data_IF_869595032283
#
_entry.id   IF_869595032283
#
_cell.length_a   1.000
_cell.length_b   1.000
_cell.length_c   1.000
_cell.angle_alpha   90.00
_cell.angle_beta   90.00
_cell.angle_gamma   90.00
#
_symmetry.space_group_name_H-M   'P 1'
#
loop_
_entity.id
_entity.type
_entity.pdbx_description
1 polymer ?
#
# COMPACT_ATOMS: atom_id res chain seq x y z
N UNK A 1 -21.11 17.58 12.18
CA UNK A 1 -20.88 16.56 12.56
C UNK A 1 -19.35 16.28 12.13
N UNK A 2 -18.64 15.75 12.70
CA UNK A 2 -16.73 15.36 12.13
C UNK A 2 -17.26 14.11 11.69
N UNK A 3 -16.59 13.78 10.55
CA UNK A 3 -16.44 12.03 9.91
C UNK A 3 -15.86 11.24 10.49
N UNK A 4 -16.28 9.73 11.42
CA UNK A 4 -15.04 9.11 11.86
C UNK A 4 -14.05 8.59 10.73
N UNK A 5 -12.85 8.29 11.08
CA UNK A 5 -12.14 7.81 10.19
C UNK A 5 -11.71 7.05 9.25
N UNK A 6 -12.51 5.97 9.85
CA UNK A 6 -13.27 4.72 9.13
C UNK A 6 -14.00 5.68 7.30
N UNK A 7 -14.92 6.44 7.63
CA UNK A 7 -15.57 6.94 6.70
C UNK A 7 -14.82 7.45 5.53
N UNK A 8 -14.08 8.03 6.15
CA UNK A 8 -12.93 8.85 5.28
C UNK A 8 -12.08 8.10 4.75
N UNK A 9 -11.80 6.49 5.16
CA UNK A 9 -11.03 5.71 4.89
C UNK A 9 -11.57 5.10 3.36
N UNK A 10 -12.84 4.98 3.74
CA UNK A 10 -13.57 3.82 2.74
C UNK A 10 -14.37 5.39 1.92
N UNK A 11 -14.72 6.28 1.91
CA UNK A 11 -14.95 7.42 0.73
C UNK A 11 -13.82 7.15 0.02
N UNK A 12 -12.31 7.81 0.32
CA UNK A 12 -10.83 7.46 -0.76
C UNK A 12 -10.80 6.67 -1.64
N UNK A 13 -11.25 5.13 -1.02
CA UNK A 13 -11.39 4.57 -1.94
C UNK A 13 -11.81 4.10 -2.69
N UNK A 14 -13.05 4.45 -2.82
CA UNK A 14 -14.04 4.73 -3.37
C UNK A 14 -13.40 5.09 -4.97
N UNK A 15 -12.65 6.76 -4.47
CA UNK A 15 -12.84 7.80 -5.53
C UNK A 15 -11.32 6.45 -6.12
N UNK A 16 -10.75 6.15 -5.37
CA UNK A 16 -8.97 5.99 -6.04
C UNK A 16 -9.46 4.40 -6.74
N UNK A 17 -10.70 4.39 -6.47
CA UNK A 17 -10.92 2.80 -7.57
C UNK A 17 -11.82 3.16 -8.78
N UNK A 18 -12.41 4.41 -8.83
CA UNK A 18 -13.02 5.25 -9.74
C UNK A 18 -11.70 5.75 -10.95
N UNK A 19 -10.70 6.39 -9.99
CA UNK A 19 -9.61 7.01 -11.28
C UNK A 19 -8.85 5.74 -11.65
N UNK A 20 -8.56 4.36 -10.84
CA UNK A 20 -8.18 3.58 -11.39
C UNK A 20 -8.66 2.83 -12.54
N UNK A 21 -9.91 3.02 -12.70
CA UNK A 21 -10.89 2.89 -14.03
C UNK A 21 -11.26 3.77 -14.97
N UNK A 22 -11.07 4.87 -14.73
CA UNK A 22 -10.79 5.91 -15.30
C UNK A 22 -9.43 5.82 -16.38
N UNK A 23 -8.12 5.73 -15.38
CA UNK A 23 -6.61 5.60 -16.15
C UNK A 23 -6.99 4.63 -16.70
N UNK A 24 -7.43 3.52 -16.74
CA UNK A 24 -7.27 2.27 -17.59
C UNK A 24 -8.58 2.57 -18.87
N UNK A 25 -9.25 3.03 -18.98
CA UNK A 25 -9.64 3.84 -20.05
C UNK A 25 -9.05 4.66 -20.79
N UNK A 26 -8.45 5.67 -20.38
CA UNK A 26 -7.16 6.70 -20.54
C UNK A 26 -5.91 5.74 -21.39
N UNK A 27 -5.75 4.78 -20.83
CA UNK A 27 -4.66 3.99 -21.39
C UNK A 27 -5.01 3.33 -22.81
N UNK A 28 -6.15 3.15 -23.19
CA UNK A 28 -6.77 2.47 -24.47
C UNK A 28 -7.09 3.60 -25.38
N UNK A 29 -6.90 5.01 -25.19
CA UNK A 29 -7.41 5.89 -25.79
C UNK A 29 -6.44 6.88 -25.91
N UNK A 30 -5.09 6.43 -25.63
CA UNK A 30 -4.03 7.18 -25.43
C UNK A 30 -3.27 6.46 -27.07
N UNK A 31 -3.08 8.26 -27.83
CA UNK A 31 -2.03 7.87 -28.75
C UNK A 31 -1.04 6.90 -28.72
N UNK A 32 0.33 6.50 -29.38
CA UNK A 32 1.40 6.00 -29.38
C UNK A 32 2.34 7.15 -28.60
N UNK A 33 2.44 7.61 -27.69
CA UNK A 33 3.53 8.60 -26.98
C UNK A 33 3.89 8.00 -25.54
N UNK A 34 5.16 7.80 -26.18
CA UNK A 34 5.85 6.96 -24.75
C UNK A 34 6.10 7.67 -23.50
N UNK A 35 5.99 9.03 -23.13
CA UNK A 35 6.45 10.13 -22.28
C UNK A 35 4.84 10.19 -21.50
N UNK A 36 3.71 10.07 -22.41
CA UNK A 36 2.32 9.69 -21.54
C UNK A 36 1.88 8.82 -21.21
N UNK A 37 2.33 7.48 -22.00
CA UNK A 37 2.41 6.61 -21.15
C UNK A 37 3.11 6.17 -20.00
N UNK A 38 4.09 6.64 -20.14
CA UNK A 38 5.05 6.77 -18.60
C UNK A 38 4.34 7.59 -17.58
N UNK A 39 4.05 9.00 -17.94
CA UNK A 39 3.20 9.57 -16.75
C UNK A 39 1.80 8.71 -16.71
N UNK A 40 1.25 7.88 -17.55
CA UNK A 40 0.29 7.26 -16.96
C UNK A 40 0.45 6.06 -15.64
N UNK A 41 1.41 5.66 -16.41
CA UNK A 41 1.70 4.24 -15.56
C UNK A 41 2.16 5.02 -14.07
N UNK A 42 3.09 6.00 -13.66
CA UNK A 42 3.09 6.18 -12.25
C UNK A 42 1.77 7.12 -12.21
N UNK A 43 0.35 7.73 -12.67
CA UNK A 43 -0.36 8.13 -11.81
C UNK A 43 -1.14 6.45 -11.37
N UNK A 44 -0.90 5.29 -12.21
CA UNK A 44 -1.78 4.41 -12.04
C UNK A 44 -1.08 3.48 -10.73
N UNK A 45 0.16 3.86 -10.69
CA UNK A 45 1.49 3.05 -9.74
C UNK A 45 0.94 3.94 -8.52
N UNK A 46 0.72 4.92 -8.39
CA UNK A 46 0.42 6.15 -7.06
C UNK A 46 -0.75 6.01 -6.49
N UNK A 47 -1.65 5.45 -7.64
CA UNK A 47 -3.17 5.52 -7.21
C UNK A 47 -3.40 4.34 -6.56
N UNK A 48 -2.44 2.83 -7.12
CA UNK A 48 -2.69 1.24 -6.43
C UNK A 48 -2.00 1.54 -5.25
N UNK A 49 -0.94 2.35 -4.92
CA UNK A 49 -0.28 2.23 -3.67
C UNK A 49 -1.43 3.11 -2.40
N UNK A 50 -1.93 4.08 -3.03
CA UNK A 50 -2.70 5.10 -2.21
C UNK A 50 -3.79 4.25 -1.60
N UNK A 51 -4.63 3.42 -3.01
CA UNK A 51 -5.69 2.31 -2.46
C UNK A 51 -5.19 1.28 -1.54
N UNK A 52 -3.75 0.61 -1.60
CA UNK A 52 -3.30 -0.21 -0.76
C UNK A 52 -2.86 0.41 0.75
N UNK A 53 -2.62 1.52 1.20
CA UNK A 53 -2.28 2.03 2.29
C UNK A 53 -3.44 2.22 2.98
N UNK A 54 -4.34 2.75 1.93
CA UNK A 54 -5.85 3.09 2.61
C UNK A 54 -7.05 2.10 3.53
N UNK A 55 -6.60 0.68 2.49
CA UNK A 55 -6.90 -0.68 3.06
C UNK A 55 -6.29 -1.12 4.29
N UNK A 56 -4.79 -1.10 4.53
CA UNK A 56 -3.97 -1.32 5.35
C UNK A 56 -4.38 -0.12 7.02
N UNK A 57 -4.82 1.08 6.37
CA UNK A 57 -5.01 2.05 7.28
C UNK A 57 -6.31 1.97 8.06
N UNK A 58 -7.27 1.29 7.13
CA UNK A 58 -8.86 1.12 7.84
C UNK A 58 -8.21 -0.02 8.74
N UNK A 59 -7.38 -1.12 8.04
CA UNK A 59 -7.64 -2.58 8.98
C UNK A 59 -6.97 -1.95 10.36
N UNK A 60 -5.93 -1.14 10.35
CA UNK A 60 -5.63 -0.69 11.14
C UNK A 60 -6.11 0.08 12.74
N UNK A 61 -7.59 1.03 12.40
CA UNK A 61 -9.04 1.44 12.76
C UNK A 61 -9.38 0.59 13.27
N UNK A 62 -10.02 -0.27 12.37
CA UNK A 62 -11.01 -1.25 12.81
C UNK A 62 -11.08 -2.50 13.99
N UNK A 63 -9.32 -2.92 13.82
CA UNK A 63 -8.55 -3.49 15.10
C UNK A 63 -8.17 -2.66 16.09
N UNK A 64 -8.43 -1.71 15.94
CA UNK A 64 -7.91 -0.58 17.62
C UNK A 64 -9.84 -0.71 17.72
N UNK A 65 -10.63 -0.47 17.00
CA UNK A 65 -11.96 0.11 17.47
C UNK A 65 -12.28 -1.46 18.15
N UNK A 66 -12.22 -2.05 17.54
CA UNK A 66 -13.07 -3.87 18.46
C UNK A 66 -12.38 -4.35 19.13
N UNK A 67 -11.20 -3.66 19.50
CA UNK A 67 -10.57 -4.35 20.93
C UNK A 67 -11.32 -3.46 22.12
N UNK A 68 -11.98 -2.62 22.33
CA UNK A 68 -12.21 -1.84 23.19
C UNK A 68 -13.64 -2.66 24.36
N UNK A 69 -13.05 -3.47 24.83
CA UNK A 69 -14.15 -4.08 25.94
C UNK A 69 -14.08 -3.49 27.40
N UNK A 70 -12.64 -3.35 27.35
CA UNK A 70 -11.83 -3.41 28.74
C UNK A 70 -10.79 -1.88 29.36
N UNK A 71 -11.23 -1.30 30.31
CA UNK A 71 -10.40 0.18 30.30
C UNK A 71 -9.20 0.24 30.78
N UNK A 72 -8.59 0.43 29.70
CA UNK A 72 -7.19 0.57 30.02
C UNK A 72 -6.65 1.44 28.70
N UNK A 73 -7.15 2.85 28.77
CA UNK A 73 -6.78 3.55 27.15
C UNK A 73 -5.27 4.12 27.06
N UNK A 74 -4.38 3.95 27.54
CA UNK A 74 -3.07 4.17 27.83
C UNK A 74 -2.55 2.91 26.87
N UNK A 75 -2.71 2.06 27.50
CA UNK A 75 -1.52 0.63 27.15
C UNK A 75 -1.67 0.04 25.61
N UNK A 76 -2.87 0.58 25.34
CA UNK A 76 -4.08 -0.38 23.71
C UNK A 76 -3.21 0.37 22.41
N UNK A 77 -2.50 1.88 22.30
CA UNK A 77 -2.04 2.44 21.90
C UNK A 77 -0.23 1.39 21.42
N UNK A 78 0.38 0.63 22.19
CA UNK A 78 1.65 0.11 22.25
C UNK A 78 1.70 -0.90 21.78
N UNK A 79 0.49 -1.25 21.10
CA UNK A 79 -0.17 -2.88 20.69
C UNK A 79 -0.51 -3.04 19.66
N UNK A 80 -0.19 -1.97 18.74
CA UNK A 80 -1.58 -1.61 17.52
C UNK A 80 -0.04 -1.10 16.23
N UNK A 81 -0.09 -2.74 15.97
CA UNK A 81 0.69 -2.56 14.79
C UNK A 81 0.80 -3.44 13.76
N UNK A 82 1.20 -3.36 12.68
CA UNK A 82 0.48 -4.23 11.73
C UNK A 82 0.62 -6.09 11.68
N UNK A 83 1.94 -6.08 12.79
CA UNK A 83 2.01 -7.61 13.61
C UNK A 83 0.03 -8.49 14.05
N UNK A 84 -0.16 -7.34 14.66
CA UNK A 84 -1.84 -7.45 15.06
C UNK A 84 -2.72 -8.10 14.25
N UNK A 85 -2.71 -8.06 13.14
CA UNK A 85 -3.81 -8.08 11.79
C UNK A 85 -3.82 -9.31 11.50
N UNK A 86 -5.07 -10.25 11.24
CA UNK A 86 -5.25 -11.30 10.86
C UNK A 86 -4.19 -11.50 9.81
N UNK A 87 -3.81 -12.99 9.93
CA UNK A 87 -2.68 -13.69 8.90
C UNK A 87 -3.11 -13.60 7.52
N UNK A 88 -4.55 -13.39 7.20
CA UNK A 88 -4.66 -13.27 6.04
C UNK A 88 -4.73 -12.17 5.50
N UNK A 89 -5.21 -11.48 6.50
CA UNK A 89 -4.80 -9.74 5.99
C UNK A 89 -3.50 -9.34 5.64
N UNK A 90 -3.04 -9.79 6.72
CA UNK A 90 -1.50 -9.56 6.14
C UNK A 90 -0.74 -10.33 5.15
N UNK A 91 -0.98 -11.21 4.74
CA UNK A 91 -0.22 -12.18 3.28
C UNK A 91 -1.02 -11.22 2.35
N UNK A 92 -2.58 -11.15 2.17
CA UNK A 92 -2.89 -10.26 1.10
C UNK A 92 -2.43 -8.87 1.10
N UNK A 93 -2.32 -8.31 2.22
CA UNK A 93 -1.53 -6.71 1.84
C UNK A 93 -0.03 -7.13 1.43
N UNK A 94 0.81 -8.18 1.84
CA UNK A 94 2.17 -8.44 1.39
C UNK A 94 2.41 -8.39 -0.27
N UNK A 95 1.60 -9.28 -0.53
CA UNK A 95 1.22 -9.58 -1.94
C UNK A 95 0.86 -8.63 -3.13
N UNK A 96 -0.22 -8.02 -2.20
CA UNK A 96 -0.42 -6.50 -3.10
C UNK A 96 0.93 -5.59 -3.43
N UNK A 97 1.92 -5.25 -2.09
CA UNK A 97 2.73 -4.60 -1.58
C UNK A 97 3.81 -5.05 -3.07
N UNK A 98 3.86 -6.38 -3.37
CA UNK A 98 5.18 -7.00 -3.78
C UNK A 98 4.75 -6.50 -5.50
N UNK A 99 3.66 -6.93 -5.70
CA UNK A 99 3.16 -6.11 -7.03
C UNK A 99 2.72 -5.19 -7.29
N UNK A 100 2.70 -4.32 -6.80
CA UNK A 100 3.54 -2.55 -6.50
C UNK A 100 4.58 -2.36 -7.07
N UNK A 101 5.73 -3.09 -6.12
CA UNK A 101 6.96 -3.10 -5.53
C UNK A 101 7.55 -2.96 -7.24
N UNK A 102 7.46 -4.01 -7.91
CA UNK A 102 7.57 -4.60 -8.98
C UNK A 102 7.48 -3.39 -10.11
N UNK A 103 6.39 -3.34 -10.02
CA UNK A 103 5.68 -1.88 -11.51
C UNK A 103 6.61 -0.89 -11.23
N UNK A 104 6.64 -0.02 -9.63
CA UNK A 104 7.83 0.89 -9.28
C UNK A 104 8.67 0.44 -9.55
N UNK A 105 9.13 -0.41 -9.57
CA UNK A 105 10.71 -0.88 -10.38
C UNK A 105 11.09 -0.17 -11.80
N UNK A 106 9.86 -1.65 -12.46
CA UNK A 106 10.22 -0.87 -14.43
C UNK A 106 9.84 0.39 -14.24
N UNK A 107 8.94 1.49 -13.83
CA UNK A 107 8.55 2.86 -13.96
C UNK A 107 10.11 3.34 -13.44
N UNK A 108 10.35 3.24 -12.57
CA UNK A 108 11.64 4.03 -11.52
C UNK A 108 12.59 3.74 -12.98
N UNK A 109 13.36 2.69 -12.96
CA UNK A 109 14.22 2.50 -14.22
C UNK A 109 14.12 3.46 -15.64
N UNK A 110 12.73 3.23 -15.91
CA UNK A 110 12.37 3.85 -17.03
C UNK A 110 12.37 5.55 -17.14
N UNK A 111 12.83 6.23 -16.13
CA UNK A 111 12.72 7.75 -15.72
C UNK A 111 14.23 8.10 -14.87
N UNK A 112 14.43 7.16 -14.08
CA UNK A 112 16.04 7.37 -13.04
C UNK A 112 16.92 6.66 -13.32
N UNK A 113 17.97 7.29 -12.59
CA UNK A 113 18.95 6.40 -12.50
C UNK A 113 19.30 5.17 -11.60
N UNK A 114 19.46 3.76 -12.35
CA UNK A 114 19.87 2.71 -11.57
C UNK A 114 19.85 2.65 -10.07
N UNK A 115 21.46 3.08 -10.33
CA UNK A 115 21.86 3.45 -8.76
C UNK A 115 21.12 4.14 -7.59
N UNK A 116 20.16 4.71 -8.11
CA UNK A 116 19.10 5.03 -7.04
C UNK A 116 18.16 4.11 -6.06
N UNK A 117 17.74 3.24 -6.95
CA UNK A 117 16.71 2.10 -7.28
C UNK A 117 16.78 1.35 -5.75
N UNK A 118 17.91 0.96 -5.19
CA UNK A 118 17.75 0.29 -4.09
C UNK A 118 17.23 1.09 -2.53
N UNK A 119 17.60 2.44 -2.73
CA UNK A 119 17.37 3.70 -1.89
C UNK A 119 15.63 3.59 -1.93
N UNK A 120 14.96 3.83 -3.19
CA UNK A 120 13.43 3.75 -3.22
C UNK A 120 13.13 2.60 -3.27
N UNK A 121 13.19 1.32 -3.19
CA UNK A 121 12.96 0.39 -2.64
C UNK A 121 12.93 0.10 -1.44
N UNK A 122 13.48 0.59 -0.67
CA UNK A 122 14.09 0.32 1.04
C UNK A 122 12.64 0.41 1.61
N UNK A 123 11.77 1.32 1.01
CA UNK A 123 10.36 1.79 1.89
C UNK A 123 9.44 0.68 1.52
N UNK A 124 9.66 -0.38 0.40
CA UNK A 124 8.59 -1.02 0.15
C UNK A 124 8.92 -2.16 0.92
N UNK A 125 10.99 -2.73 0.95
CA UNK A 125 11.05 -3.84 1.51
C UNK A 125 10.41 -3.72 3.23
N UNK A 126 10.98 -2.24 3.73
CA UNK A 126 10.23 -2.44 5.21
C UNK A 126 9.10 -2.30 5.54
N UNK A 127 8.10 -2.00 4.70
CA UNK A 127 7.20 -2.39 4.17
C UNK A 127 6.09 -3.92 4.61
N UNK A 128 6.92 -4.84 3.63
CA UNK A 128 7.11 -6.02 3.69
C UNK A 128 7.23 -6.76 4.51
N UNK A 129 8.64 -6.71 5.10
CA UNK A 129 8.90 -6.76 6.67
C UNK A 129 7.73 -7.14 7.77
N UNK A 130 7.42 -5.61 7.65
CA UNK A 130 6.49 -5.49 8.51
C UNK A 130 5.22 -6.66 8.22
N UNK A 131 5.11 -6.54 7.66
CA UNK A 131 3.51 -7.65 7.19
C UNK A 131 3.91 -8.84 7.73
N UNK A 132 5.27 -9.10 7.18
CA UNK A 132 5.56 -10.78 7.69
C UNK A 132 5.83 -10.94 9.22
N UNK A 133 5.15 -12.10 9.41
CA UNK A 133 5.34 -12.61 11.28
C UNK A 133 7.18 -12.70 11.37
N UNK A 134 7.09 -12.32 12.96
CA UNK A 134 8.56 -12.24 13.14
C UNK A 134 9.48 -13.21 12.83
N UNK A 135 8.77 -14.46 12.90
CA UNK A 135 9.87 -15.25 12.26
C UNK A 135 10.60 -15.45 10.69
N UNK A 136 9.20 -15.00 10.12
CA UNK A 136 9.97 -15.04 8.77
C UNK A 136 10.46 -13.42 8.13
N UNK A 137 10.95 -12.56 8.97
CA UNK A 137 11.61 -11.69 8.72
C UNK A 137 12.56 -11.45 7.80
N UNK A 138 13.27 -12.10 8.52
CA UNK A 138 14.80 -12.69 8.01
C UNK A 138 14.94 -13.54 6.26
N UNK A 139 13.82 -13.85 6.20
CA UNK A 139 13.31 -14.91 4.71
C UNK A 139 13.27 -13.51 3.80
N UNK A 140 12.42 -12.40 4.40
CA UNK A 140 12.04 -11.06 3.92
C UNK A 140 13.24 -10.48 2.91
N UNK A 141 14.10 -10.58 4.05
CA UNK A 141 15.50 -9.96 3.07
C UNK A 141 16.25 -10.59 2.01
N UNK A 142 16.08 -12.02 1.94
CA UNK A 142 16.70 -12.60 1.35
C UNK A 142 15.66 -12.98 -0.01
N UNK A 143 14.34 -12.56 -0.23
CA UNK A 143 13.32 -12.53 -1.11
C UNK A 143 13.81 -11.20 -2.27
N UNK A 144 14.12 -10.43 -1.46
CA UNK A 144 13.71 -9.22 -2.23
C UNK A 144 15.15 -8.19 -2.91
#
# INVERSE_FOLDING_TARGET
MAQTPEMRSHKARIELRKSLKALDEARKQLPYNFELALVLAEIQLVTELMVLISKLGQFLCMHVANGNGDHSSVFAASHTGVIHLPMTVRTDLANSLLAIRSKFQHTWLSRNIASTLPNALKIFDNLFSALLPPSMQDFGKQLL
#
